data_IF_581293041258
#
_entry.id   IF_581293041258
#
_cell.length_a   1.000
_cell.length_b   1.000
_cell.length_c   1.000
_cell.angle_alpha   90.00
_cell.angle_beta   90.00
_cell.angle_gamma   90.00
#
_symmetry.space_group_name_H-M   'P 1'
#
loop_
_entity.id
_entity.type
_entity.pdbx_description
1 polymer ?
#
# COMPACT_ATOMS: atom_id res chain seq x y z
N UNK A 1 -20.01 19.72 26.51
CA UNK A 1 -21.23 19.34 26.01
C UNK A 1 -22.44 19.77 27.11
N UNK A 2 -23.09 20.57 26.82
CA UNK A 2 -24.75 20.74 27.33
C UNK A 2 -25.15 19.82 27.22
N UNK A 3 -25.82 18.70 27.90
CA UNK A 3 -26.33 17.50 27.53
C UNK A 3 -28.29 17.71 28.04
N UNK A 4 -28.64 18.27 28.41
CA UNK A 4 -30.09 19.04 28.50
C UNK A 4 -30.49 17.90 28.99
N UNK A 5 -32.12 17.84 28.30
CA UNK A 5 -33.21 16.82 28.74
C UNK A 5 -32.26 15.55 28.91
N UNK A 6 -30.95 15.49 28.46
CA UNK A 6 -30.18 13.63 28.36
C UNK A 6 -29.46 13.45 29.25
N UNK A 7 -29.22 14.64 30.14
CA UNK A 7 -28.61 14.83 31.77
C UNK A 7 -29.13 13.38 32.65
N UNK A 8 -30.36 12.66 32.45
CA UNK A 8 -30.46 11.76 33.06
C UNK A 8 -29.78 10.27 32.69
N UNK A 9 -29.22 9.97 31.40
CA UNK A 9 -28.65 9.03 30.96
C UNK A 9 -26.98 9.21 30.48
N UNK A 10 -26.08 8.25 31.63
CA UNK A 10 -25.17 8.39 31.50
C UNK A 10 -24.30 7.23 30.55
N UNK A 11 -24.93 6.28 30.37
CA UNK A 11 -24.66 5.58 28.95
C UNK A 11 -24.54 6.34 27.87
N UNK A 12 -25.86 7.30 27.62
CA UNK A 12 -25.61 7.92 26.31
C UNK A 12 -24.48 9.15 26.43
N UNK A 13 -24.37 9.94 27.55
CA UNK A 13 -23.62 10.61 27.64
C UNK A 13 -22.22 10.24 26.99
N UNK A 14 -21.84 9.08 27.71
CA UNK A 14 -20.30 8.78 27.68
C UNK A 14 -19.79 8.05 26.11
N UNK A 15 -20.79 7.38 25.79
CA UNK A 15 -21.16 7.44 24.04
C UNK A 15 -20.68 8.34 23.52
N UNK A 16 -21.51 9.69 23.79
CA UNK A 16 -21.79 10.71 22.44
C UNK A 16 -19.94 11.84 22.87
N UNK A 17 -19.76 11.57 24.24
CA UNK A 17 -18.50 12.42 24.69
C UNK A 17 -17.14 11.41 24.43
N UNK A 18 -17.36 10.32 23.87
CA UNK A 18 -16.11 9.09 23.21
C UNK A 18 -16.41 9.59 21.92
N UNK A 19 -17.36 9.82 21.55
CA UNK A 19 -17.77 10.11 19.76
C UNK A 19 -16.80 11.35 19.79
N UNK A 20 -17.49 12.58 20.09
CA UNK A 20 -16.97 13.65 20.28
C UNK A 20 -15.12 13.95 20.15
N UNK A 21 -14.35 13.14 21.53
CA UNK A 21 -13.40 12.63 21.25
C UNK A 21 -12.51 12.53 20.17
N UNK A 22 -13.40 11.34 19.87
CA UNK A 22 -12.74 10.85 18.42
C UNK A 22 -12.76 11.52 17.11
N UNK A 23 -13.69 12.18 16.84
CA UNK A 23 -14.09 13.09 15.84
C UNK A 23 -13.00 14.59 15.95
N UNK A 24 -12.57 14.68 17.09
CA UNK A 24 -11.61 15.60 17.30
C UNK A 24 -10.38 15.61 16.72
N UNK A 25 -9.63 14.11 17.40
CA UNK A 25 -9.08 13.59 17.18
C UNK A 25 -8.79 13.45 15.97
N UNK A 26 -9.28 13.03 14.93
CA UNK A 26 -9.57 12.57 13.63
C UNK A 26 -9.06 14.54 12.86
N UNK A 27 -10.08 15.26 13.12
CA UNK A 27 -10.04 16.46 13.16
C UNK A 27 -8.41 17.04 12.90
N UNK A 28 -7.95 16.67 14.07
CA UNK A 28 -6.50 16.96 13.80
C UNK A 28 -5.41 16.43 13.28
N UNK A 29 -5.80 15.29 13.18
CA UNK A 29 -4.97 14.30 11.75
C UNK A 29 -4.96 15.16 10.42
N UNK A 30 -6.53 14.99 9.95
CA UNK A 30 -6.73 15.54 9.17
C UNK A 30 -5.89 16.91 8.75
N UNK A 31 -5.81 17.75 9.96
CA UNK A 31 -5.25 19.38 9.39
C UNK A 31 -3.77 19.32 9.23
N UNK A 32 -3.34 18.15 10.29
CA UNK A 32 -1.80 18.11 10.05
C UNK A 32 -1.70 17.83 8.65
N UNK A 33 -2.00 16.10 7.96
CA UNK A 33 -2.12 16.25 6.80
C UNK A 33 -2.08 16.68 5.54
N UNK A 34 -3.33 17.49 5.67
CA UNK A 34 -3.69 18.74 4.56
C UNK A 34 -2.88 19.50 4.11
N UNK A 35 -1.76 19.99 4.84
CA UNK A 35 -0.75 20.81 5.34
C UNK A 35 0.36 21.33 3.66
N UNK A 36 0.03 21.96 3.18
CA UNK A 36 0.44 22.75 1.71
C UNK A 36 1.68 22.11 0.96
N UNK A 37 2.41 21.56 2.09
CA UNK A 37 3.65 20.84 1.69
C UNK A 37 4.17 19.91 1.85
N UNK A 38 3.30 19.23 2.40
CA UNK A 38 3.60 17.51 3.16
C UNK A 38 3.74 16.48 1.47
N UNK A 39 2.59 16.91 0.92
CA UNK A 39 2.42 15.71 -0.26
C UNK A 39 3.65 15.72 -1.07
N UNK A 40 4.18 17.11 -1.54
CA UNK A 40 5.23 17.02 -1.88
C UNK A 40 6.82 16.70 -1.72
N UNK A 41 6.92 16.68 -0.54
CA UNK A 41 8.27 16.09 0.44
C UNK A 41 8.07 14.28 0.32
N UNK A 42 6.86 13.73 0.21
CA UNK A 42 6.65 12.42 -0.10
C UNK A 42 7.20 11.37 -1.14
N UNK A 43 7.73 10.81 -0.58
CA UNK A 43 8.65 9.67 -1.74
C UNK A 43 7.26 9.22 -2.80
N UNK A 44 7.38 8.60 -3.72
CA UNK A 44 6.43 8.13 -4.38
C UNK A 44 5.63 6.72 -3.74
N UNK A 45 6.07 6.04 -3.01
CA UNK A 45 5.45 5.09 -2.08
C UNK A 45 4.50 5.73 -0.99
N UNK A 46 5.18 6.66 0.02
CA UNK A 46 4.21 7.45 0.55
C UNK A 46 3.60 8.81 -0.25
N UNK A 47 3.04 8.78 -1.39
CA UNK A 47 2.66 9.57 -2.17
C UNK A 47 0.93 8.71 -2.32
N UNK A 48 1.70 7.54 -2.12
CA UNK A 48 0.55 6.24 -2.62
C UNK A 48 -0.18 6.20 -1.40
N UNK A 49 0.71 5.81 -0.75
CA UNK A 49 -0.09 5.28 0.83
C UNK A 49 -1.33 6.45 1.05
N UNK A 50 -0.41 7.87 1.30
CA UNK A 50 -1.62 9.56 1.70
C UNK A 50 -2.62 9.16 0.94
N UNK A 51 -2.82 8.99 -0.66
CA UNK A 51 -3.79 9.13 -1.27
C UNK A 51 -4.98 8.14 -0.98
N UNK A 52 -4.32 6.66 -0.84
CA UNK A 52 -5.50 5.78 -0.04
C UNK A 52 -6.08 6.27 1.31
N UNK A 53 -5.57 7.19 1.87
CA UNK A 53 -4.92 7.43 3.70
C UNK A 53 -6.81 8.12 3.29
N UNK A 54 -6.18 9.24 2.51
CA UNK A 54 -6.90 10.88 2.70
C UNK A 54 -8.73 10.09 1.52
N UNK A 55 -8.37 8.97 0.84
CA UNK A 55 -9.62 8.44 0.25
C UNK A 55 -10.60 7.67 1.20
N UNK A 56 -9.78 6.50 1.76
CA UNK A 56 -10.56 5.93 2.47
C UNK A 56 -11.29 6.64 3.89
N UNK A 57 -10.42 7.93 4.43
CA UNK A 57 -11.06 8.82 5.44
C UNK A 57 -11.78 9.52 4.90
N UNK A 58 -12.01 10.22 3.87
CA UNK A 58 -13.59 10.84 3.13
C UNK A 58 -14.59 10.24 3.21
N UNK A 59 -14.31 8.80 2.38
CA UNK A 59 -15.46 8.07 1.97
C UNK A 59 -15.84 7.74 3.83
N UNK A 60 -15.06 6.84 4.41
CA UNK A 60 -15.49 6.83 5.95
C UNK A 60 -16.35 7.90 6.79
N UNK A 61 -15.75 8.72 6.64
CA UNK A 61 -16.45 10.02 7.21
C UNK A 61 -18.08 10.27 6.85
N UNK A 62 -18.01 10.52 5.31
CA UNK A 62 -19.37 10.42 4.87
C UNK A 62 -20.43 8.77 5.01
N UNK A 63 -19.71 8.15 5.48
CA UNK A 63 -20.53 6.85 6.23
C UNK A 63 -20.65 6.88 7.86
N UNK A 64 -20.05 7.81 7.95
CA UNK A 64 -20.55 8.21 9.48
C UNK A 64 -21.47 9.18 9.59
N UNK A 65 -21.72 10.15 8.11
CA UNK A 65 -22.19 11.40 8.54
C UNK A 65 -23.69 10.66 8.01
N UNK A 66 -23.79 10.39 7.24
CA UNK A 66 -25.50 9.42 7.11
C UNK A 66 -25.68 8.54 8.24
N UNK A 67 -24.94 7.79 9.19
CA UNK A 67 -25.17 7.05 10.30
C UNK A 67 -25.72 8.34 11.33
N UNK A 68 -25.33 9.69 11.45
CA UNK A 68 -25.80 10.08 12.66
C UNK A 68 -27.09 10.80 11.66
N UNK A 69 -27.04 11.05 10.71
CA UNK A 69 -28.78 11.29 10.12
C UNK A 69 -29.57 10.29 10.12
N UNK A 70 -29.38 8.90 10.53
CA UNK A 70 -30.51 8.08 10.70
C UNK A 70 -30.47 7.30 9.30
N UNK A 71 -29.25 7.80 8.23
CA UNK A 71 -29.44 7.05 7.30
C UNK A 71 -28.91 5.39 7.01
N UNK A 72 -29.44 4.66 6.50
CA UNK A 72 -28.66 3.37 5.78
C UNK A 72 -27.37 3.59 5.23
N UNK A 73 -25.92 3.70 5.42
CA UNK A 73 -25.39 4.11 4.78
C UNK A 73 -25.13 3.11 3.13
N UNK A 74 -25.80 1.43 3.79
CA UNK A 74 -25.26 0.00 3.06
C UNK A 74 -26.01 0.35 1.65
N UNK A 75 -27.56 1.47 1.65
CA UNK A 75 -28.27 1.23 0.07
C UNK A 75 -27.56 2.70 -0.48
N UNK A 76 -26.45 3.13 -0.23
CA UNK A 76 -25.91 4.46 -1.00
C UNK A 76 -24.48 3.47 -1.76
N UNK A 77 -23.88 4.29 -2.74
CA UNK A 77 -23.03 3.81 -3.65
C UNK A 77 -21.26 3.91 -2.36
N UNK A 78 -21.70 4.53 -1.40
CA UNK A 78 -20.49 4.48 -0.63
C UNK A 78 -20.07 3.63 0.02
N UNK A 79 -20.51 1.81 -0.36
CA UNK A 79 -19.90 0.89 0.37
C UNK A 79 -18.95 0.50 -1.09
N UNK A 80 -19.38 0.47 -2.28
CA UNK A 80 -18.88 -0.15 -3.33
C UNK A 80 -17.60 1.27 -3.49
N UNK A 81 -17.42 2.44 -3.11
CA UNK A 81 -16.26 3.50 -2.87
C UNK A 81 -15.37 2.66 -1.96
N UNK A 82 -15.47 2.38 -0.86
CA UNK A 82 -14.70 1.61 0.52
C UNK A 82 -14.19 0.43 0.13
N UNK A 83 -15.11 -0.40 -0.86
CA UNK A 83 -14.38 -1.51 -0.92
C UNK A 83 -13.75 -1.54 -2.30
N UNK A 84 -14.13 -0.56 -3.25
CA UNK A 84 -12.57 -0.04 -4.45
C UNK A 84 -11.60 0.51 -3.85
N UNK A 85 -11.48 1.34 -2.56
CA UNK A 85 -10.57 1.91 -1.83
C UNK A 85 -9.25 0.44 -1.21
N UNK A 86 -10.17 -0.05 -0.68
CA UNK A 86 -9.61 -1.60 0.03
C UNK A 86 -9.03 -2.22 -1.31
N UNK A 87 -9.06 -2.64 -2.62
CA UNK A 87 -8.63 -2.89 -3.37
C UNK A 87 -7.40 -2.58 -3.81
N UNK A 88 -7.32 -1.02 -3.59
CA UNK A 88 -6.12 -0.36 -4.27
C UNK A 88 -5.41 -0.35 -3.15
N UNK A 89 -5.71 -0.13 -1.84
CA UNK A 89 -4.77 -0.73 -1.21
C UNK A 89 -3.93 -2.12 -0.95
N UNK A 90 -4.78 -2.99 -1.19
CA UNK A 90 -4.18 -4.64 -1.62
C UNK A 90 -3.01 -4.29 -2.75
N UNK A 91 -3.59 -3.56 -3.85
CA UNK A 91 -2.96 -3.33 -4.86
C UNK A 91 -1.64 -2.13 -5.02
N UNK A 92 -1.67 -1.65 -3.91
CA UNK A 92 -0.51 -0.52 -3.37
C UNK A 92 0.85 -1.99 -2.63
N UNK A 93 0.27 -2.57 -1.82
CA UNK A 93 0.82 -4.00 -1.03
C UNK A 93 1.27 -4.42 -1.67
N UNK A 94 0.87 -5.29 -3.05
CA UNK A 94 1.50 -6.10 -4.09
C UNK A 94 2.25 -5.08 -4.60
N UNK A 95 2.03 -4.03 -5.56
CA UNK A 95 3.17 -3.41 -5.86
C UNK A 95 4.48 -3.66 -5.42
N UNK A 96 4.41 -3.20 -3.39
CA UNK A 96 5.40 -2.59 -2.79
C UNK A 96 6.30 -4.25 -2.71
N UNK A 97 5.52 -5.08 -2.25
CA UNK A 97 6.00 -6.47 -2.54
C UNK A 97 6.62 -7.02 -3.40
N UNK A 98 6.36 -6.83 -4.62
CA UNK A 98 7.03 -7.44 -6.18
C UNK A 98 8.19 -6.24 -6.25
N UNK A 99 8.43 -5.06 -5.67
CA UNK A 99 9.76 -4.81 -5.53
C UNK A 99 10.78 -5.01 -4.39
N UNK A 100 10.26 -5.47 -3.65
CA UNK A 100 11.30 -5.31 -2.37
C UNK A 100 11.34 -6.81 -2.29
N UNK A 101 10.69 -7.85 -2.61
CA UNK A 101 10.43 -9.35 -1.40
C UNK A 101 10.40 -10.35 -2.55
N UNK A 102 10.41 -9.47 -3.55
CA UNK A 102 10.09 -10.53 -4.69
C UNK A 102 11.46 -11.47 -5.29
N UNK A 103 12.41 -12.37 -5.72
CA UNK A 103 13.46 -12.74 -6.18
C UNK A 103 13.78 -12.13 -7.43
N UNK A 104 14.32 -11.69 -7.92
CA UNK A 104 15.00 -11.21 -9.14
C UNK A 104 15.77 -12.16 -10.58
N UNK A 105 14.80 -12.50 -11.35
CA UNK A 105 15.81 -13.49 -12.31
C UNK A 105 16.99 -12.55 -12.57
N UNK A 106 18.04 -13.36 -12.57
CA UNK A 106 19.29 -12.73 -13.30
C UNK A 106 18.95 -13.10 -14.96
N UNK A 107 18.67 -12.03 -15.22
CA UNK A 107 18.65 -12.33 -17.10
C UNK A 107 19.68 -12.92 -17.35
N UNK A 108 21.51 -12.29 -17.14
CA UNK A 108 22.22 -12.41 -17.85
C UNK A 108 22.56 -14.19 -17.44
N UNK A 109 22.46 -14.69 -16.22
CA UNK A 109 22.15 -16.57 -16.23
C UNK A 109 21.30 -17.05 -16.85
N UNK A 110 20.36 -16.32 -17.38
CA UNK A 110 18.93 -17.21 -17.67
C UNK A 110 19.55 -16.70 -19.41
N UNK A 111 20.43 -16.16 -19.79
CA UNK A 111 20.86 -15.92 -21.21
C UNK A 111 21.43 -16.84 -21.46
N UNK A 112 22.96 -17.03 -20.07
CA UNK A 112 23.81 -17.91 -20.34
C UNK A 112 22.93 -19.47 -20.63
N UNK A 113 22.25 -20.18 -19.37
CA UNK A 113 21.48 -21.56 -20.02
C UNK A 113 20.94 -21.41 -20.98
N UNK A 114 20.27 -20.44 -21.79
CA UNK A 114 19.48 -20.30 -23.43
C UNK A 114 20.85 -20.41 -24.57
N UNK A 115 21.67 -19.96 -24.26
CA UNK A 115 22.75 -19.78 -25.25
C UNK A 115 23.48 -21.17 -25.60
N UNK A 116 23.58 -22.23 -24.14
CA UNK A 116 24.10 -23.34 -24.24
C UNK A 116 23.22 -24.29 -24.63
N UNK A 117 22.02 -24.24 -24.14
CA UNK A 117 20.63 -25.30 -24.51
C UNK A 117 20.60 -24.92 -26.24
N UNK A 118 20.57 -23.78 -26.62
CA UNK A 118 20.48 -24.14 -28.57
C UNK A 118 21.85 -24.11 -28.93
N UNK A 119 22.50 -24.10 -28.08
CA UNK A 119 24.33 -24.51 -29.20
C UNK A 119 24.91 -23.36 -29.84
N UNK A 120 24.12 -22.31 -29.12
CA UNK A 120 24.42 -20.69 -30.03
C UNK A 120 25.86 -20.40 -30.54
N UNK A 121 26.38 -20.64 -31.11
CA UNK A 121 27.76 -20.25 -31.69
C UNK A 121 27.83 -18.90 -32.21
N UNK A 122 28.51 -17.67 -31.52
CA UNK A 122 28.34 -16.37 -31.39
C UNK A 122 29.34 -16.78 -32.88
N UNK A 123 29.04 -15.91 -33.52
CA UNK A 123 29.96 -16.11 -35.00
C UNK A 123 31.11 -14.78 -35.09
N UNK A 124 30.95 -14.33 -33.68
CA UNK A 124 31.85 -13.08 -34.15
C UNK A 124 33.09 -12.72 -32.95
N UNK A 125 33.72 -14.09 -32.31
CA UNK A 125 34.93 -13.65 -31.07
C UNK A 125 35.76 -15.12 -31.31
N UNK A 126 36.81 -15.16 -31.47
CA UNK A 126 37.90 -16.24 -31.14
C UNK A 126 38.11 -16.68 -30.09
N UNK A 127 38.28 -17.95 -29.71
CA UNK A 127 39.02 -18.76 -28.63
C UNK A 127 38.25 -19.30 -27.76
N UNK A 128 38.23 -20.42 -27.56
CA UNK A 128 37.88 -21.48 -26.25
C UNK A 128 38.77 -20.78 -24.83
N UNK A 129 38.30 -21.55 -23.80
CA UNK A 129 39.34 -21.03 -22.78
C UNK A 129 40.32 -22.40 -22.55
N UNK A 130 41.28 -22.09 -22.01
CA UNK A 130 42.45 -23.06 -22.28
C UNK A 130 41.65 -24.11 -21.39
N UNK A 131 42.09 -25.18 -22.03
CA UNK A 131 41.65 -26.62 -20.98
C UNK A 131 42.55 -26.94 -20.13
N UNK A 132 42.58 -26.27 -18.95
CA UNK A 132 43.58 -27.22 -17.75
C UNK A 132 43.22 -28.17 -17.25
N UNK A 133 43.65 -29.51 -18.06
CA UNK A 133 44.11 -30.36 -17.81
C UNK A 133 45.54 -30.56 -17.37
N UNK A 134 45.59 -30.05 -15.89
CA UNK A 134 46.98 -30.40 -14.66
C UNK A 134 46.82 -32.12 -14.72
N UNK A 135 47.91 -32.58 -15.32
CA UNK A 135 48.64 -33.68 -15.19
C UNK A 135 49.11 -34.08 -13.93
N UNK A 136 49.45 -34.76 -13.30
CA UNK A 136 49.62 -35.01 -11.94
C UNK A 136 51.04 -35.91 -12.16
N UNK A 137 52.66 -35.29 -12.18
CA UNK A 137 53.23 -36.08 -12.22
C UNK A 137 53.41 -37.29 -11.07
N UNK A 138 53.20 -38.34 -11.42
CA UNK A 138 53.58 -39.78 -10.46
C UNK A 138 54.74 -39.96 -10.38
N UNK A 139 55.40 -39.71 -8.87
CA UNK A 139 56.62 -40.35 -8.93
C UNK A 139 56.95 -41.69 -8.69
#
# INVERSE_FOLDING_TARGET
>A
MDFGDLSEDKAIQTKLSNFHSSVEKIEKIIEISSSPDIYDKLTTKEKVDYDLFMAYTLNTLFWLYLKTKGEDPTKSEIKNQLNRVKQYMVKAKEAHERQVLRPRIDCGAAGRFIKHGINYKDSGTPEEPPNKKMKFSDD
#
